data_IF_500015794119
#
_entry.id   IF_500015794119
#
_cell.length_a   1.000
_cell.length_b   1.000
_cell.length_c   1.000
_cell.angle_alpha   90.00
_cell.angle_beta   90.00
_cell.angle_gamma   90.00
#
_symmetry.space_group_name_H-M   'P 1'
#
loop_
_entity.id
_entity.type
_entity.pdbx_description
1 polymer ?
#
# COMPACT_ATOMS: atom_id res chain seq x y z
N UNK A 1 -42.95 5.71 -2.44
CA UNK A 1 -41.91 4.94 -2.63
C UNK A 1 -40.37 5.62 -2.16
N UNK A 2 -40.23 5.73 -0.64
CA UNK A 2 -39.10 6.11 -0.20
C UNK A 2 -37.60 5.75 -1.07
N UNK A 3 -37.45 6.16 -1.97
CA UNK A 3 -36.17 5.98 -2.25
C UNK A 3 -35.03 6.18 -1.55
N UNK A 4 -34.57 6.01 -0.43
CA UNK A 4 -33.23 6.25 0.43
C UNK A 4 -32.12 5.94 -0.55
N UNK A 5 -31.67 7.18 -1.62
CA UNK A 5 -30.72 7.45 -2.01
C UNK A 5 -29.35 7.65 -1.23
N UNK A 6 -28.72 6.63 -0.84
CA UNK A 6 -27.27 6.56 -0.37
C UNK A 6 -26.70 6.96 -1.39
N UNK A 7 -26.42 8.64 -0.85
CA UNK A 7 -25.10 9.01 -1.18
C UNK A 7 -24.04 8.42 -1.10
N UNK A 8 -23.43 7.42 -2.35
CA UNK A 8 -21.86 6.75 -1.95
C UNK A 8 -21.16 7.68 -2.05
N UNK A 9 -20.98 7.89 -0.87
CA UNK A 9 -19.74 9.44 -0.85
C UNK A 9 -18.42 8.73 -1.48
N UNK A 10 -18.32 8.82 -2.52
CA UNK A 10 -16.38 7.72 -2.99
C UNK A 10 -15.87 9.25 -2.82
N UNK A 11 -14.35 8.73 -2.33
CA UNK A 11 -13.22 9.88 -2.77
C UNK A 11 -12.27 9.03 -3.62
N UNK A 12 -11.91 9.83 -4.36
CA UNK A 12 -10.75 9.83 -5.50
C UNK A 12 -9.53 9.94 -4.74
N UNK A 13 -8.65 8.51 -4.66
CA UNK A 13 -7.31 8.22 -4.42
C UNK A 13 -6.52 7.87 -5.71
N UNK A 14 -5.33 8.23 -5.17
CA UNK A 14 -4.14 7.81 -6.34
C UNK A 14 -3.14 6.83 -5.33
N UNK A 15 -3.36 5.42 -5.99
CA UNK A 15 -2.54 4.22 -5.24
C UNK A 15 -1.17 3.88 -6.45
N UNK A 16 0.14 4.30 -6.00
CA UNK A 16 1.39 3.90 -6.88
C UNK A 16 2.39 2.58 -6.17
N UNK A 17 2.18 2.04 -7.55
CA UNK A 17 3.41 1.44 -6.92
C UNK A 17 5.08 1.61 -7.50
N UNK A 18 5.90 1.41 -6.50
CA UNK A 18 6.98 2.13 -6.99
C UNK A 18 8.37 0.41 -6.73
N UNK A 19 9.16 0.38 -7.85
CA UNK A 19 9.79 -1.02 -7.73
C UNK A 19 11.48 0.12 -8.38
N UNK A 20 12.34 -0.06 -7.32
CA UNK A 20 13.77 0.76 -7.67
C UNK A 20 13.64 2.04 -8.28
N UNK A 21 14.39 2.21 -8.61
CA UNK A 21 14.71 3.79 -9.14
C UNK A 21 13.34 4.07 -10.27
N UNK A 22 13.41 3.19 -10.94
CA UNK A 22 13.23 3.15 -12.39
C UNK A 22 11.31 2.80 -13.39
N UNK A 23 10.96 1.62 -11.98
CA UNK A 23 9.53 0.83 -12.21
C UNK A 23 8.42 2.01 -11.45
N UNK A 24 7.83 2.77 -12.02
CA UNK A 24 6.79 3.51 -11.11
C UNK A 24 5.33 3.45 -11.98
N UNK A 25 4.40 2.69 -11.46
CA UNK A 25 2.83 2.63 -12.24
C UNK A 25 2.16 3.46 -11.05
N UNK A 26 0.76 3.70 -11.68
CA UNK A 26 0.01 4.42 -10.58
C UNK A 26 -1.71 4.41 -11.40
N UNK A 27 -2.63 4.65 -10.42
CA UNK A 27 -3.80 4.43 -10.54
C UNK A 27 -4.70 5.00 -9.71
N UNK A 28 -5.75 5.84 -10.25
CA UNK A 28 -6.85 6.23 -9.57
C UNK A 28 -8.09 5.54 -9.53
N UNK A 29 -8.32 5.42 -8.30
CA UNK A 29 -9.48 4.29 -7.47
C UNK A 29 -10.32 5.20 -7.01
N UNK A 30 -11.65 5.22 -6.93
CA UNK A 30 -13.05 6.10 -6.40
C UNK A 30 -13.61 4.68 -5.75
N UNK A 31 -12.92 5.18 -4.36
CA UNK A 31 -13.38 4.20 -2.72
C UNK A 31 -14.43 4.81 -1.87
N UNK A 32 -14.91 4.12 -0.70
CA UNK A 32 -15.34 4.83 0.04
C UNK A 32 -14.18 5.02 0.95
N UNK A 33 -14.78 5.78 1.64
CA UNK A 33 -13.39 6.67 2.89
C UNK A 33 -13.33 5.91 3.78
N UNK A 34 -13.88 4.97 4.46
CA UNK A 34 -13.45 3.85 4.84
C UNK A 34 -12.62 2.47 4.33
N UNK A 35 -12.70 2.16 3.28
CA UNK A 35 -11.84 0.87 2.63
C UNK A 35 -11.04 1.10 2.87
N UNK A 36 -10.53 -0.02 3.53
CA UNK A 36 -8.77 0.22 4.39
C UNK A 36 -7.44 -0.01 2.66
N UNK A 37 -6.51 -0.34 3.22
CA UNK A 37 -5.64 -0.59 2.49
C UNK A 37 -5.18 -1.76 1.91
N UNK A 38 -5.52 -3.04 2.61
CA UNK A 38 -5.53 -4.11 2.01
C UNK A 38 -6.89 -4.39 1.09
N UNK A 39 -7.48 -3.51 0.93
CA UNK A 39 -9.13 -4.02 0.14
C UNK A 39 -8.54 -2.73 -1.04
N UNK A 40 -8.20 -1.79 -0.70
CA UNK A 40 -7.84 -0.67 -1.71
C UNK A 40 -6.59 -1.70 -2.65
N UNK A 41 -5.81 -2.24 -2.59
CA UNK A 41 -5.51 -3.57 -2.97
C UNK A 41 -6.03 -4.45 -3.91
N UNK A 42 -7.07 -4.94 -3.35
CA UNK A 42 -7.71 -6.06 -4.36
C UNK A 42 -8.80 -5.25 -5.26
N UNK A 43 -8.49 -3.79 -5.02
CA UNK A 43 -9.65 -3.35 -5.84
C UNK A 43 -8.28 -3.29 -6.81
N UNK A 44 -7.53 -2.35 -6.47
CA UNK A 44 -6.29 -2.26 -7.59
C UNK A 44 -6.00 -3.79 -8.75
N UNK A 45 -5.84 -4.82 -8.36
CA UNK A 45 -5.78 -5.84 -8.94
C UNK A 45 -6.79 -6.31 -9.84
N UNK A 46 -7.98 -5.85 -9.08
CA UNK A 46 -9.10 -6.01 -10.04
C UNK A 46 -9.26 -5.30 -11.26
N UNK A 47 -8.68 -4.20 -11.03
CA UNK A 47 -8.67 -3.34 -12.33
C UNK A 47 -7.32 -3.26 -13.15
N UNK A 48 -5.85 -3.59 -12.47
CA UNK A 48 -4.98 -3.80 -13.61
C UNK A 48 -4.21 -4.91 -12.66
N UNK A 49 -3.70 -5.49 -13.96
CA UNK A 49 -3.14 -7.00 -12.98
C UNK A 49 -1.21 -6.53 -12.94
N UNK A 50 -1.05 -5.60 -12.89
CA UNK A 50 -0.10 -4.71 -12.52
C UNK A 50 0.41 -4.81 -11.05
N UNK A 51 -1.30 -4.52 -10.66
CA UNK A 51 -0.86 -4.18 -8.99
C UNK A 51 -1.62 -5.79 -8.52
N UNK A 52 -1.55 -6.51 -9.57
CA UNK A 52 -1.90 -8.16 -8.46
C UNK A 52 -1.09 -8.30 -7.32
N UNK A 53 -1.21 -9.08 -6.73
CA UNK A 53 -0.34 -9.27 -4.85
C UNK A 53 -0.55 -10.64 -4.49
N UNK A 54 0.23 -11.12 -3.96
CA UNK A 54 0.10 -12.00 -2.79
C UNK A 54 0.26 -11.35 -1.62
N UNK A 55 -0.33 -12.48 -0.40
CA UNK A 55 -0.11 -12.00 0.84
C UNK A 55 -0.20 -13.66 1.76
N UNK A 56 0.47 -13.16 2.56
CA UNK A 56 -0.05 -14.06 3.89
C UNK A 56 -0.82 -13.71 5.15
N UNK A 57 -1.60 -14.57 5.81
CA UNK A 57 -2.10 -14.20 7.00
C UNK A 57 -1.61 -14.72 8.10
N UNK A 58 -1.90 -13.74 9.07
CA UNK A 58 -1.36 -13.95 10.22
C UNK A 58 -2.25 -13.37 11.83
N UNK A 59 -2.01 -14.37 12.67
CA UNK A 59 -3.41 -14.45 13.77
C UNK A 59 -3.13 -12.98 14.59
N UNK A 60 -1.51 -12.46 14.56
CA UNK A 60 -1.14 -11.60 15.66
C UNK A 60 -1.14 -10.20 15.01
N UNK A 61 -0.54 -10.00 13.67
CA UNK A 61 -0.53 -8.69 12.68
C UNK A 61 -1.48 -8.94 11.42
N UNK A 62 -2.16 -9.77 11.04
CA UNK A 62 -3.15 -9.57 9.67
C UNK A 62 -1.77 -9.80 8.88
N UNK A 63 -2.47 -9.31 7.48
CA UNK A 63 -2.23 -9.59 5.90
C UNK A 63 -0.76 -8.89 6.02
N UNK A 64 -0.13 -9.67 5.40
CA UNK A 64 1.56 -9.52 4.89
C UNK A 64 1.96 -9.99 3.71
N UNK A 65 2.11 -9.16 2.61
CA UNK A 65 1.87 -8.93 1.49
C UNK A 65 3.58 -9.75 1.10
N UNK A 66 3.61 -10.26 0.22
CA UNK A 66 4.94 -10.84 0.19
C UNK A 66 5.38 -11.33 -1.78
N UNK A 67 4.08 -10.67 -2.67
CA UNK A 67 4.66 -10.23 -3.72
C UNK A 67 3.25 -8.85 -4.70
N UNK A 68 4.24 -8.44 -5.37
CA UNK A 68 3.49 -7.57 -6.24
C UNK A 68 4.05 -7.59 -7.79
N UNK A 69 2.91 -8.14 -8.58
CA UNK A 69 3.12 -8.66 -10.31
C UNK A 69 3.63 -9.99 -9.80
N UNK A 70 5.36 -10.04 -10.61
CA UNK A 70 5.80 -11.09 -10.46
C UNK A 70 7.47 -10.82 -9.48
N UNK A 71 7.19 -10.07 -9.16
CA UNK A 71 7.99 -9.94 -8.06
C UNK A 71 7.48 -10.11 -6.44
N UNK A 72 8.61 -11.20 -6.00
CA UNK A 72 8.72 -11.59 -4.68
C UNK A 72 9.82 -11.00 -3.69
N UNK A 73 8.83 -10.79 -2.58
CA UNK A 73 9.92 -10.17 -1.41
C UNK A 73 11.59 -11.46 -1.32
N UNK A 74 12.35 -10.94 -0.92
CA UNK A 74 13.53 -12.12 -0.12
C UNK A 74 14.16 -11.65 0.99
N UNK A 75 13.87 -11.91 2.23
CA UNK A 75 14.08 -11.61 3.18
C UNK A 75 15.45 -11.48 3.95
N UNK A 76 15.96 -12.84 3.28
CA UNK A 76 17.33 -12.43 3.38
C UNK A 76 18.11 -11.06 2.24
N UNK A 77 17.65 -10.95 1.64
CA UNK A 77 18.57 -9.97 0.86
C UNK A 77 17.81 -8.94 1.17
N UNK A 78 17.33 -8.24 2.41
CA UNK A 78 16.31 -7.37 2.77
C UNK A 78 15.32 -6.66 1.42
N UNK A 79 14.92 -7.09 0.54
CA UNK A 79 13.52 -7.05 -0.16
C UNK A 79 12.53 -7.31 0.32
N UNK A 80 11.98 -6.35 0.82
CA UNK A 80 10.36 -6.28 1.38
C UNK A 80 9.51 -4.82 0.61
N UNK A 81 8.24 -5.62 0.96
CA UNK A 81 7.09 -4.57 0.46
C UNK A 81 6.88 -3.49 1.77
N UNK A 82 7.09 -2.17 1.33
CA UNK A 82 6.76 -1.04 2.21
C UNK A 82 5.75 -0.41 1.68
N UNK A 83 4.55 -0.04 2.44
CA UNK A 83 2.94 0.75 2.36
C UNK A 83 3.74 2.12 3.33
N UNK A 84 3.20 3.20 2.35
CA UNK A 84 3.06 4.07 2.74
C UNK A 84 1.97 5.42 2.32
N UNK A 85 1.32 5.86 3.57
CA UNK A 85 0.60 7.28 2.98
C UNK A 85 1.32 8.57 2.60
N UNK A 86 0.94 8.98 1.46
CA UNK A 86 1.24 10.19 0.75
C UNK A 86 0.25 11.14 1.09
N UNK A 87 0.85 12.43 1.42
CA UNK A 87 -0.29 13.50 0.73
C UNK A 87 -0.24 14.19 -0.30
N UNK A 88 -1.29 14.43 -0.96
CA UNK A 88 -1.50 14.30 -2.19
C UNK A 88 -0.58 15.31 -2.99
N UNK A 89 -0.02 16.10 -2.00
CA UNK A 89 1.45 16.99 -2.97
C UNK A 89 2.84 16.61 -3.00
N UNK A 90 2.92 15.48 -2.58
CA UNK A 90 3.61 13.90 -2.84
C UNK A 90 4.01 13.95 -3.92
N UNK A 91 4.82 14.12 -4.67
CA UNK A 91 5.65 13.47 -6.24
C UNK A 91 6.04 12.03 -5.62
N UNK A 92 6.38 11.24 -6.61
CA UNK A 92 6.95 10.15 -6.01
C UNK A 92 8.18 10.44 -6.46
N UNK A 93 9.14 11.06 -5.69
CA UNK A 93 10.32 11.07 -5.60
C UNK A 93 11.08 9.84 -4.63
N UNK A 94 12.19 9.58 -5.49
CA UNK A 94 13.23 8.24 -5.10
C UNK A 94 12.83 7.39 -3.63
N UNK A 95 12.50 8.24 -2.84
CA UNK A 95 11.92 8.15 -1.54
C UNK A 95 10.73 9.32 -1.70
N UNK A 96 9.53 8.80 -1.16
CA UNK A 96 8.44 9.79 -1.11
C UNK A 96 8.38 10.48 0.38
N UNK A 97 9.41 11.64 0.17
CA UNK A 97 9.10 12.89 1.00
C UNK A 97 7.75 13.22 1.11
N UNK A 98 7.45 13.23 2.29
CA UNK A 98 6.06 14.12 2.99
C UNK A 98 5.17 12.65 2.79
N UNK A 99 5.72 11.62 2.61
CA UNK A 99 4.86 10.31 2.95
C UNK A 99 5.52 9.17 4.27
N UNK A 100 4.59 9.25 4.85
CA UNK A 100 4.60 8.19 6.07
C UNK A 100 4.63 7.08 5.82
N UNK A 101 5.46 5.84 6.42
CA UNK A 101 5.36 4.82 6.86
C UNK A 101 4.03 4.00 6.90
N UNK A 102 3.39 3.71 6.47
CA UNK A 102 2.02 3.08 7.02
C UNK A 102 2.38 2.03 8.09
N UNK A 103 1.95 1.80 9.62
CA UNK A 103 2.63 1.00 10.12
C UNK A 103 1.57 -0.22 10.13
N UNK A 104 2.76 -1.25 9.14
CA UNK A 104 2.13 -2.45 9.04
C UNK A 104 2.37 -3.09 10.40
N UNK A 105 1.74 -3.70 11.31
CA UNK A 105 2.15 -4.67 12.42
C UNK A 105 3.29 -5.76 12.53
N UNK A 106 3.85 -5.43 11.18
CA UNK A 106 5.47 -6.05 11.71
C UNK A 106 6.17 -4.74 12.56
N UNK A 107 6.07 -3.94 13.11
CA UNK A 107 6.64 -2.53 13.89
C UNK A 107 6.98 -3.02 15.16
N UNK A 108 6.33 -4.46 15.59
CA UNK A 108 7.21 -5.10 17.32
C UNK A 108 8.19 -5.69 17.04
N UNK A 109 8.79 -6.02 15.79
CA UNK A 109 10.13 -6.66 15.90
C UNK A 109 11.43 -5.76 15.33
N UNK A 110 10.97 -4.65 15.05
CA UNK A 110 12.54 -3.78 14.56
C UNK A 110 13.49 -3.69 15.83
N UNK A 111 14.34 -3.97 16.00
CA UNK A 111 15.47 -3.93 16.72
C UNK A 111 15.92 -2.13 16.63
N UNK A 112 15.72 -1.38 18.05
CA UNK A 112 15.99 0.08 18.16
C UNK A 112 17.21 0.09 17.17
N UNK A 113 17.04 0.88 16.35
CA UNK A 113 17.74 1.98 15.72
C UNK A 113 18.56 2.40 16.81
N UNK A 114 19.46 2.05 17.07
CA UNK A 114 21.04 3.20 18.24
C UNK A 114 21.36 3.96 17.30
N UNK A 115 21.12 5.25 17.36
CA UNK A 115 21.60 6.33 17.09
C UNK A 115 23.06 5.77 16.33
N UNK A 116 23.44 6.33 15.05
CA UNK A 116 25.06 6.64 14.74
C UNK A 116 24.95 8.12 15.13
N UNK A 117 26.04 8.54 16.13
CA UNK A 117 26.48 9.52 15.93
C UNK A 117 27.50 9.40 17.57
#
# INVERSE_FOLDING_TARGET
VDGNVQCINRINITYSLKVFENASTSINLYINPLTSFFDIMKIAQDVDLAFSFTYTSHDLYGAYITSIGDLYEDIPAYLVWLLYKCDPAAEPATYPEGCELSQTAASKGQPKRNGWH
#
